data_IF_499716152925
#
_entry.id   IF_499716152925
#
_cell.length_a   1.000
_cell.length_b   1.000
_cell.length_c   1.000
_cell.angle_alpha   90.00
_cell.angle_beta   90.00
_cell.angle_gamma   90.00
#
_symmetry.space_group_name_H-M   'P 1'
#
loop_
_entity.id
_entity.type
_entity.pdbx_description
1 polymer ?
#
# COMPACT_ATOMS: atom_id res chain seq x y z
N UNK A 1 -22.90 -16.63 -18.19
CA UNK A 1 -21.77 -16.21 -18.95
C UNK A 1 -20.49 -17.45 -18.52
N UNK A 2 -19.72 -17.45 -19.98
CA UNK A 2 -18.70 -18.12 -19.47
C UNK A 2 -17.49 -17.81 -18.90
N UNK A 3 -17.34 -18.07 -17.92
CA UNK A 3 -16.01 -17.64 -16.92
C UNK A 3 -14.67 -18.36 -18.18
N UNK A 4 -14.16 -17.72 -18.71
CA UNK A 4 -12.62 -17.66 -18.90
C UNK A 4 -11.41 -18.63 -18.17
N UNK A 5 -11.33 -19.50 -17.67
CA UNK A 5 -10.25 -19.58 -16.94
C UNK A 5 -9.17 -19.34 -17.80
N UNK A 6 -7.96 -18.52 -17.06
CA UNK A 6 -6.54 -18.06 -17.93
C UNK A 6 -5.95 -18.58 -17.18
N UNK A 7 -4.76 -19.29 -16.95
CA UNK A 7 -3.41 -19.75 -16.27
C UNK A 7 -2.75 -18.38 -16.10
N UNK A 8 -2.89 -17.39 -16.61
CA UNK A 8 -2.41 -15.68 -16.65
C UNK A 8 -2.98 -14.42 -16.26
N UNK A 9 -4.20 -14.91 -15.18
CA UNK A 9 -4.78 -13.91 -14.79
C UNK A 9 -3.82 -12.45 -14.83
N UNK A 10 -4.30 -11.31 -15.45
CA UNK A 10 -3.74 -10.24 -15.61
C UNK A 10 -4.55 -9.27 -14.37
N UNK A 11 -3.23 -9.13 -13.86
CA UNK A 11 -3.46 -8.50 -12.29
C UNK A 11 -3.29 -7.18 -12.45
N UNK A 12 -3.55 -6.42 -11.56
CA UNK A 12 -3.20 -5.23 -10.88
C UNK A 12 -2.48 -4.77 -9.91
N UNK A 13 -1.43 -4.77 -9.27
CA UNK A 13 -0.44 -4.54 -8.18
C UNK A 13 -0.75 -3.00 -7.62
N UNK A 14 -1.37 -2.87 -6.50
CA UNK A 14 -1.63 -1.75 -5.97
C UNK A 14 -0.95 -1.21 -4.46
N UNK A 15 -0.15 -0.05 -4.21
CA UNK A 15 0.37 0.22 -2.92
C UNK A 15 -0.99 1.56 -2.26
N UNK A 16 -1.27 0.99 -1.01
CA UNK A 16 -1.76 2.54 -0.24
C UNK A 16 -1.37 2.06 0.58
N UNK A 17 -1.48 3.55 1.69
CA UNK A 17 -1.86 3.38 2.83
C UNK A 17 -2.73 4.59 4.24
N UNK A 18 -3.10 4.50 5.26
CA UNK A 18 -4.24 4.88 5.80
C UNK A 18 -3.02 5.54 6.54
N UNK A 19 -3.80 7.26 6.61
CA UNK A 19 -3.00 7.88 7.80
C UNK A 19 -3.83 9.17 8.50
N UNK A 20 -4.38 8.81 9.28
CA UNK A 20 -5.67 8.81 10.43
C UNK A 20 -7.25 9.06 8.93
N UNK A 21 -7.30 9.75 8.75
CA UNK A 21 -8.77 10.67 8.34
C UNK A 21 -7.86 10.60 6.37
N UNK A 22 -6.77 10.67 6.25
CA UNK A 22 -6.20 10.55 4.82
C UNK A 22 -5.94 9.46 4.35
N UNK A 23 -6.54 8.90 2.74
CA UNK A 23 -5.40 8.10 2.00
C UNK A 23 -4.14 8.09 1.46
N UNK A 24 -3.45 7.67 1.43
CA UNK A 24 -2.23 7.54 0.84
C UNK A 24 -1.78 6.71 -0.28
N UNK A 25 -2.30 7.40 -1.46
CA UNK A 25 -1.63 6.45 -2.66
C UNK A 25 -3.35 6.54 -2.92
N UNK A 26 -3.63 5.79 -4.05
CA UNK A 26 -3.13 4.17 -5.00
C UNK A 26 -1.81 4.29 -5.49
N UNK A 27 -1.09 3.93 -4.97
CA UNK A 27 0.06 3.64 -5.97
C UNK A 27 0.37 2.34 -6.56
N UNK A 28 0.28 2.34 -8.31
CA UNK A 28 0.05 1.32 -8.83
C UNK A 28 1.50 0.88 -9.32
N UNK A 29 1.82 -0.40 -9.03
CA UNK A 29 2.83 -1.11 -9.69
C UNK A 29 3.33 -1.80 -10.31
N UNK A 30 3.38 -1.18 -11.45
CA UNK A 30 3.69 -1.87 -13.09
C UNK A 30 5.00 -3.15 -12.59
N UNK A 31 4.65 -4.27 -12.82
CA UNK A 31 5.32 -5.57 -12.62
C UNK A 31 5.84 -6.08 -11.27
N UNK A 32 6.13 -7.35 -10.57
CA UNK A 32 6.28 -7.15 -9.23
C UNK A 32 7.13 -6.50 -8.31
N UNK A 33 6.95 -6.57 -7.36
CA UNK A 33 7.67 -5.32 -6.59
C UNK A 33 8.94 -6.42 -6.00
N UNK A 34 9.98 -5.62 -5.80
CA UNK A 34 11.06 -6.13 -5.05
C UNK A 34 11.90 -4.99 -4.04
N UNK A 35 12.39 -5.23 -3.40
CA UNK A 35 12.55 -4.74 -2.56
C UNK A 35 13.51 -3.46 -2.96
N UNK A 36 14.06 -2.97 -4.19
CA UNK A 36 15.14 -2.24 -4.75
C UNK A 36 13.72 -1.25 -5.20
N UNK A 37 12.31 -1.68 -6.08
CA UNK A 37 11.67 -0.60 -6.15
C UNK A 37 10.44 -0.17 -5.48
N UNK A 38 10.85 -1.11 -4.53
CA UNK A 38 10.02 -0.73 -2.87
C UNK A 38 10.76 0.31 -2.22
N UNK A 39 11.90 0.41 -2.41
CA UNK A 39 13.00 1.66 -1.90
C UNK A 39 12.60 3.27 -2.52
N UNK A 40 12.43 2.59 -3.71
CA UNK A 40 12.35 3.86 -4.52
C UNK A 40 10.95 4.30 -4.92
N UNK A 41 9.96 3.48 -4.13
CA UNK A 41 8.27 4.06 -3.43
C UNK A 41 8.38 4.56 -2.34
N UNK A 42 9.18 4.23 -1.58
CA UNK A 42 9.06 5.02 -0.19
C UNK A 42 9.77 6.53 -0.65
N UNK A 43 10.69 6.35 -1.21
CA UNK A 43 11.65 7.90 -1.31
C UNK A 43 10.60 8.58 -2.18
N UNK A 44 10.29 8.17 -3.47
CA UNK A 44 10.20 9.21 -4.47
C UNK A 44 8.36 9.58 -4.28
N UNK A 45 7.85 8.66 -3.71
CA UNK A 45 6.27 8.54 -3.31
C UNK A 45 5.76 8.61 -2.08
N UNK A 46 5.96 7.87 -1.47
CA UNK A 46 5.09 7.51 0.15
C UNK A 46 5.92 8.72 0.89
N UNK A 47 6.87 8.49 1.37
CA UNK A 47 7.37 9.27 2.40
C UNK A 47 7.09 11.02 2.02
N UNK A 48 7.17 11.25 0.56
CA UNK A 48 6.84 12.63 0.40
C UNK A 48 5.30 12.92 0.64
N UNK A 49 4.53 12.17 0.18
CA UNK A 49 2.94 12.41 0.25
C UNK A 49 2.94 11.94 1.91
N UNK A 50 3.73 11.17 2.99
CA UNK A 50 3.27 11.28 3.90
C UNK A 50 3.79 12.67 4.47
N UNK A 51 4.85 13.16 4.40
CA UNK A 51 5.36 14.60 4.78
C UNK A 51 4.32 15.78 4.21
N UNK A 52 3.77 15.47 3.43
CA UNK A 52 2.76 16.66 2.92
C UNK A 52 1.38 17.34 3.76
N UNK A 53 0.95 15.19 4.23
CA UNK A 53 -0.27 14.92 4.79
C UNK A 53 0.19 16.14 6.26
N UNK A 54 1.36 15.25 7.18
CA UNK A 54 1.81 15.52 8.03
C UNK A 54 1.65 16.81 8.55
N UNK A 55 2.84 17.48 7.67
CA UNK A 55 3.82 18.28 7.95
C UNK A 55 4.54 18.63 8.88
N UNK A 56 4.20 19.65 9.82
CA UNK A 56 5.39 19.79 10.76
C UNK A 56 4.70 18.65 11.85
N UNK A 57 4.04 17.60 11.91
CA UNK A 57 3.68 16.36 12.35
C UNK A 57 4.71 15.39 12.08
N UNK A 58 5.34 15.40 11.34
CA UNK A 58 5.96 14.01 10.88
C UNK A 58 7.26 13.40 11.07
N UNK A 59 7.82 14.25 12.55
CA UNK A 59 8.56 13.62 13.37
C UNK A 59 8.06 12.83 14.50
N UNK A 60 6.21 13.10 14.73
CA UNK A 60 5.32 12.23 15.75
C UNK A 60 5.08 10.89 14.80
N UNK A 61 4.98 11.10 13.66
CA UNK A 61 4.39 9.63 12.23
C UNK A 61 4.91 8.74 12.76
N UNK A 62 4.53 7.39 12.98
CA UNK A 62 4.52 6.07 12.77
C UNK A 62 3.88 5.43 11.34
N UNK A 63 5.13 5.06 10.75
CA UNK A 63 4.91 3.75 9.96
C UNK A 63 5.27 2.41 9.71
N UNK A 64 3.67 1.49 9.64
CA UNK A 64 3.64 0.80 10.12
C UNK A 64 3.48 -0.33 8.32
N UNK A 65 4.64 -1.47 7.94
CA UNK A 65 4.37 -2.26 7.52
C UNK A 65 4.30 -4.03 7.93
N UNK A 66 4.17 -4.84 6.60
CA UNK A 66 3.87 -5.71 6.99
C UNK A 66 4.81 -7.13 6.61
N UNK A 67 5.40 -8.05 6.62
CA UNK A 67 6.66 -8.78 6.47
C UNK A 67 6.72 -9.62 5.18
N UNK A 68 5.86 -8.77 4.39
CA UNK A 68 6.40 -8.68 2.93
C UNK A 68 7.81 -8.68 2.18
N UNK A 69 7.75 -9.86 1.46
CA UNK A 69 9.63 -10.22 0.67
C UNK A 69 9.91 -8.89 0.45
N UNK A 70 9.79 -7.99 -0.04
CA UNK A 70 10.38 -6.84 -0.24
C UNK A 70 10.42 -5.53 0.62
N UNK A 71 9.77 -5.92 2.11
CA UNK A 71 9.50 -4.74 2.94
C UNK A 71 10.52 -4.80 3.84
N UNK A 72 11.55 -6.18 3.71
CA UNK A 72 12.60 -6.59 4.49
C UNK A 72 14.11 -6.42 4.42
N UNK A 73 14.19 -5.44 2.59
CA UNK A 73 15.24 -5.42 2.23
C UNK A 73 16.04 -4.68 3.20
N UNK A 74 18.08 -5.21 3.08
CA UNK A 74 18.57 -4.52 3.97
C UNK A 74 18.32 -2.34 3.51
N UNK A 75 18.47 -2.18 2.44
CA UNK A 75 18.28 -1.17 1.97
C UNK A 75 17.16 -0.24 2.23
N UNK A 76 15.58 -0.80 2.19
CA UNK A 76 14.63 -0.68 3.00
C UNK A 76 14.18 -0.15 4.25
N UNK A 77 14.97 -1.17 5.26
CA UNK A 77 15.04 -1.01 6.72
C UNK A 77 16.42 0.31 6.78
N UNK A 78 16.94 0.37 6.54
CA UNK A 78 18.39 1.59 6.48
C UNK A 78 17.70 2.70 6.02
N UNK A 79 17.11 2.58 4.75
CA UNK A 79 16.22 3.88 4.54
C UNK A 79 15.16 4.09 5.68
N UNK A 80 14.22 3.15 6.01
CA UNK A 80 13.33 3.50 7.36
C UNK A 80 13.79 3.93 8.45
N UNK A 81 15.03 3.65 8.74
CA UNK A 81 15.78 3.69 10.05
C UNK A 81 16.13 5.19 10.19
N UNK A 82 16.69 5.47 8.63
CA UNK A 82 16.63 6.81 8.75
C UNK A 82 15.66 8.07 8.56
N UNK A 83 14.60 7.83 7.88
CA UNK A 83 13.90 8.39 7.82
C UNK A 83 12.25 8.38 9.22
N UNK A 84 12.65 7.14 9.57
CA UNK A 84 11.37 7.32 10.73
C UNK A 84 12.30 6.53 12.11
N UNK A 85 13.30 7.47 12.63
CA UNK A 85 14.19 6.53 13.74
C UNK A 85 13.45 6.58 15.00
N UNK A 86 13.38 4.82 15.25
CA UNK A 86 12.55 4.33 16.45
C UNK A 86 11.12 4.40 16.20
N UNK A 87 10.66 4.59 15.25
CA UNK A 87 9.32 4.99 14.51
C UNK A 87 8.71 4.38 13.74
N UNK A 88 9.06 3.06 13.16
CA UNK A 88 8.79 2.25 12.77
C UNK A 88 8.46 1.19 12.92
N UNK A 89 7.63 0.16 12.54
CA UNK A 89 6.66 -1.15 12.53
C UNK A 89 6.95 -2.20 11.38
N UNK A 90 8.07 -3.38 11.64
CA UNK A 90 7.80 -4.07 10.37
C UNK A 90 8.69 -5.33 10.74
N UNK A 91 8.94 -6.05 9.92
CA UNK A 91 10.03 -7.44 10.29
C UNK A 91 10.85 -7.07 10.42
N UNK A 92 11.98 -7.17 11.28
CA UNK A 92 13.38 -7.23 11.49
C UNK A 92 13.51 -5.16 11.82
N UNK A 93 12.77 -4.54 11.70
CA UNK A 93 12.89 -3.36 12.28
C UNK A 93 12.55 -3.52 13.98
N UNK A 94 12.69 -2.15 14.13
CA UNK A 94 13.03 -1.89 15.97
C UNK A 94 11.59 -1.84 16.41
N UNK A 95 10.59 -2.12 16.04
CA UNK A 95 9.48 -2.73 16.62
C UNK A 95 8.77 -3.95 15.58
N UNK A 96 9.29 -5.19 15.88
CA UNK A 96 8.87 -5.83 15.49
C UNK A 96 7.43 -6.41 15.05
N UNK A 97 7.06 -6.77 13.32
CA UNK A 97 6.03 -6.93 13.13
C UNK A 97 5.59 -8.51 13.45
N UNK A 98 4.50 -9.60 13.87
CA UNK A 98 4.47 -10.06 13.75
C UNK A 98 4.26 -11.11 12.69
N UNK A 99 4.96 -12.39 12.67
CA UNK A 99 4.17 -13.04 10.86
C UNK A 99 2.57 -13.23 11.37
N UNK A 100 1.98 -13.32 9.94
CA UNK A 100 1.20 -13.86 9.19
C UNK A 100 0.14 -13.19 10.48
N UNK A 101 -0.11 -12.00 10.39
CA UNK A 101 -1.11 -11.00 11.29
C UNK A 101 -1.80 -9.88 10.64
N UNK A 102 -2.57 -10.23 9.36
CA UNK A 102 -3.08 -9.27 8.64
C UNK A 102 -4.48 -9.07 9.29
N UNK A 103 -4.90 -9.76 10.38
CA UNK A 103 -6.17 -8.85 11.17
C UNK A 103 -5.68 -7.59 12.10
N UNK A 104 -4.60 -7.56 12.55
CA UNK A 104 -3.89 -6.47 13.02
C UNK A 104 -3.40 -5.37 12.06
N UNK A 105 -3.76 -5.17 10.74
CA UNK A 105 -3.92 -4.35 10.17
C UNK A 105 -5.15 -3.14 9.81
N UNK A 106 -5.83 -2.25 10.11
CA UNK A 106 -6.82 -1.99 9.68
C UNK A 106 -7.31 -1.95 8.38
N UNK A 107 -6.21 -1.42 7.42
CA UNK A 107 -5.77 -1.56 5.70
C UNK A 107 -6.67 -2.36 5.05
N UNK A 108 -5.98 -3.77 5.67
CA UNK A 108 -6.13 -5.30 4.95
C UNK A 108 -7.51 -5.67 5.12
N UNK A 109 -8.48 -5.09 6.35
CA UNK A 109 -9.94 -5.66 6.72
C UNK A 109 -10.67 -4.76 6.07
N UNK A 110 -10.26 -3.47 6.55
CA UNK A 110 -11.38 -2.48 5.94
C UNK A 110 -11.27 -1.65 4.41
N UNK A 111 -10.20 -1.28 3.98
CA UNK A 111 -10.03 -0.42 2.78
C UNK A 111 -9.72 -1.70 1.58
N UNK A 112 -9.15 -2.84 1.62
CA UNK A 112 -9.24 -3.70 0.64
C UNK A 112 -9.80 -4.30 0.40
N UNK A 113 -10.74 -4.87 0.94
CA UNK A 113 -12.44 -5.38 1.80
C UNK A 113 -13.24 -4.38 0.88
N UNK A 114 -12.95 -2.75 1.59
CA UNK A 114 -14.36 -2.06 0.70
C UNK A 114 -14.35 -2.11 -1.00
N UNK A 115 -12.71 -2.00 -1.80
CA UNK A 115 -12.58 -1.44 -2.69
C UNK A 115 -12.99 -2.98 -3.67
N UNK A 116 -12.56 -4.17 -3.22
CA UNK A 116 -12.88 -5.31 -3.95
C UNK A 116 -14.18 -5.53 -4.21
N UNK A 117 -14.97 -5.19 -2.90
CA UNK A 117 -16.51 -5.40 -3.14
C UNK A 117 -16.79 -4.07 -4.52
N UNK A 118 -16.34 -3.07 -4.35
CA UNK A 118 -16.62 -2.06 -5.26
C UNK A 118 -16.42 -2.06 -6.56
N UNK A 119 -14.86 -2.29 -6.69
CA UNK A 119 -14.39 -2.71 -8.06
C UNK A 119 -14.47 -3.38 -8.93
N UNK A 120 -14.93 -4.46 -8.07
CA UNK A 120 -15.58 -6.18 -8.95
C UNK A 120 -17.39 -6.51 -8.63
N UNK A 121 -18.25 -5.63 -8.60
CA UNK A 121 -19.34 -5.06 -8.40
C UNK A 121 -19.79 -5.76 -9.73
N UNK A 122 -18.89 -5.27 -10.54
CA UNK A 122 -19.14 -6.05 -12.25
C UNK A 122 -17.38 -6.63 -12.58
N UNK A 123 -17.28 -6.87 -13.97
CA UNK A 123 -16.24 -8.41 -14.13
C UNK A 123 -15.60 -6.63 -14.77
N UNK A 124 -14.34 -6.16 -14.39
CA UNK A 124 -13.26 -5.05 -15.50
C UNK A 124 -13.31 -5.38 -16.36
N UNK A 125 -13.04 -4.48 -17.63
CA UNK A 125 -13.62 -5.43 -19.30
C UNK A 125 -12.03 -5.71 -19.60
N UNK A 126 -11.22 -4.44 -18.79
CA UNK A 126 -9.20 -4.91 -18.69
C UNK A 126 -8.65 -4.02 -17.99
N UNK A 127 -7.50 -4.14 -18.40
CA UNK A 127 -6.70 -3.71 -17.22
C UNK A 127 -6.75 -1.79 -16.91
N UNK A 128 -6.68 -1.35 -17.38
CA UNK A 128 -7.04 0.12 -17.64
C UNK A 128 -8.64 0.23 -17.02
N UNK A 129 -9.42 -0.42 -17.48
CA UNK A 129 -10.62 -0.74 -16.77
C UNK A 129 -10.87 -0.35 -15.37
N UNK A 130 -9.77 -1.31 -15.06
CA UNK A 130 -9.88 -1.95 -13.35
C UNK A 130 -9.10 -0.94 -12.93
N UNK A 131 -7.95 -0.29 -13.56
CA UNK A 131 -7.24 0.83 -12.79
C UNK A 131 -7.87 2.28 -12.48
N UNK A 132 -8.84 2.32 -13.74
CA UNK A 132 -9.87 3.59 -14.44
C UNK A 132 -10.49 3.43 -11.96
N UNK A 133 -11.28 2.28 -12.22
CA UNK A 133 -12.64 1.82 -11.05
C UNK A 133 -11.72 1.98 -9.97
N UNK A 134 -10.72 1.35 -9.53
CA UNK A 134 -9.56 1.88 -8.22
C UNK A 134 -9.30 3.15 -8.15
N UNK A 135 -8.76 4.21 -8.67
CA UNK A 135 -8.53 5.62 -8.40
C UNK A 135 -10.33 6.32 -8.14
N UNK A 136 -10.99 6.05 -8.89
CA UNK A 136 -12.68 6.59 -9.20
C UNK A 136 -13.32 6.19 -7.56
N UNK A 137 -12.93 4.96 -7.05
CA UNK A 137 -13.35 4.83 -5.58
C UNK A 137 -12.19 5.18 -4.64
N UNK A 138 -11.20 5.27 -4.76
CA UNK A 138 -10.36 5.69 -3.95
C UNK A 138 -10.55 7.36 -3.77
N UNK A 139 -11.08 7.72 -5.19
CA UNK A 139 -11.39 9.04 -4.93
C UNK A 139 -12.35 9.74 -4.02
N UNK A 140 -13.40 8.80 -4.22
CA UNK A 140 -14.86 8.75 -3.60
C UNK A 140 -14.84 8.27 -1.90
N UNK A 141 -13.85 7.74 -1.87
CA UNK A 141 -13.51 7.96 -0.03
C UNK A 141 -12.78 9.19 0.39
N UNK A 142 -12.14 9.89 -0.50
CA UNK A 142 -11.42 11.62 -0.11
C UNK A 142 -12.24 12.47 -0.23
N UNK A 143 -13.45 12.06 -0.80
CA UNK A 143 -14.86 13.60 -0.81
C UNK A 143 -15.54 13.53 0.06
N UNK A 144 -15.66 12.51 1.16
CA UNK A 144 -16.53 12.57 2.09
C UNK A 144 -16.25 12.67 3.53
#
# INVERSE_FOLDING_TARGET
MIEGHTQYPQKVNVWAGILNDTLIGPYFIDDNLNAERYEAMLRNQIVLRIREVTNDHFDDTWFQQDGAGPHYGVHVRAYLDTEFPGRWIGRRGPNEWPARSPDLSPLYYIFWSYLKNKVYKTKPRNLEDHRNRIVAEVNGIIEI
#
